data_IF_858503541035
#
_entry.id   IF_858503541035
#
_cell.length_a   1.000
_cell.length_b   1.000
_cell.length_c   1.000
_cell.angle_alpha   90.00
_cell.angle_beta   90.00
_cell.angle_gamma   90.00
#
_symmetry.space_group_name_H-M   'P 1'
#
loop_
_entity.id
_entity.type
_entity.pdbx_description
1 polymer ?
#
# COMPACT_ATOMS: atom_id res chain seq x y z
N UNK A 1 -10.35 -0.39 -9.15
CA UNK A 1 -10.83 -1.23 -10.01
C UNK A 1 -11.30 -2.26 -9.22
N UNK A 2 -12.39 -2.65 -9.99
CA UNK A 2 -12.79 -4.21 -8.81
C UNK A 2 -12.97 -5.65 -9.86
N UNK A 3 -12.45 -6.43 -9.06
CA UNK A 3 -12.04 -7.63 -9.54
C UNK A 3 -13.85 -8.68 -9.43
N UNK A 4 -13.82 -9.48 -10.25
CA UNK A 4 -15.09 -10.47 -10.11
C UNK A 4 -14.15 -12.60 -10.41
N UNK A 5 -14.50 -13.12 -9.79
CA UNK A 5 -14.65 -14.82 -10.13
C UNK A 5 -14.65 -14.87 -10.95
N UNK A 6 -14.21 -16.23 -11.95
CA UNK A 6 -14.38 -16.53 -13.12
C UNK A 6 -15.81 -16.94 -13.13
N UNK A 7 -16.69 -16.64 -14.14
CA UNK A 7 -17.95 -16.99 -14.45
C UNK A 7 -19.19 -16.30 -12.85
N UNK A 8 -18.86 -15.73 -12.58
CA UNK A 8 -19.36 -14.48 -11.22
C UNK A 8 -19.40 -13.38 -11.48
N UNK A 9 -20.89 -12.74 -11.05
CA UNK A 9 -21.02 -11.24 -10.92
C UNK A 9 -21.21 -10.70 -9.47
N UNK A 10 -20.71 -11.49 -8.45
CA UNK A 10 -20.45 -11.03 -7.15
C UNK A 10 -18.61 -10.59 -7.14
N UNK A 11 -18.82 -9.37 -6.55
CA UNK A 11 -17.29 -8.46 -6.59
C UNK A 11 -16.25 -9.50 -5.30
N UNK A 12 -14.87 -9.55 -5.78
CA UNK A 12 -13.63 -10.69 -4.70
C UNK A 12 -13.68 -9.48 -4.44
N UNK A 13 -13.02 -8.24 -5.10
CA UNK A 13 -12.50 -6.93 -4.16
C UNK A 13 -12.46 -6.12 -4.65
N UNK A 14 -12.19 -4.68 -4.29
CA UNK A 14 -12.34 -3.24 -4.59
C UNK A 14 -10.73 -3.01 -4.25
N UNK A 15 -9.74 -2.78 -5.26
CA UNK A 15 -8.62 -1.78 -4.72
C UNK A 15 -8.50 -0.65 -5.33
N UNK A 16 -8.54 0.59 -4.58
CA UNK A 16 -8.53 1.90 -5.06
C UNK A 16 -6.60 2.41 -4.84
N UNK A 17 -5.85 3.15 -5.37
CA UNK A 17 -4.96 3.28 -5.71
C UNK A 17 -4.53 4.97 -5.93
N UNK A 18 -3.96 5.72 -5.40
CA UNK A 18 -3.56 7.23 -5.34
C UNK A 18 -2.34 7.22 -6.14
N UNK A 19 -1.67 8.02 -6.57
CA UNK A 19 -0.66 8.04 -7.69
C UNK A 19 -0.68 9.58 -7.43
N UNK A 20 1.06 9.86 -7.12
CA UNK A 20 1.48 11.51 -7.35
C UNK A 20 2.51 11.00 -8.42
N UNK A 21 1.92 12.04 -9.34
CA UNK A 21 3.11 12.48 -10.38
C UNK A 21 4.04 13.66 -10.14
N UNK A 22 5.32 13.11 -9.04
CA UNK A 22 6.17 15.02 -9.59
C UNK A 22 6.29 15.60 -10.35
N UNK A 23 5.89 16.76 -9.71
CA UNK A 23 6.05 18.00 -11.42
C UNK A 23 5.18 18.21 -12.34
N UNK A 24 3.91 17.10 -11.96
CA UNK A 24 2.89 17.49 -13.21
C UNK A 24 1.66 18.26 -12.49
N UNK A 25 1.41 18.94 -12.87
CA UNK A 25 0.05 19.94 -12.18
C UNK A 25 0.25 21.33 -13.08
N UNK A 26 -0.29 22.18 -11.86
CA UNK A 26 -0.26 23.88 -12.20
C UNK A 26 -1.21 24.36 -13.14
N UNK A 27 -1.75 23.52 -14.11
CA UNK A 27 -2.81 24.02 -14.93
C UNK A 27 -4.15 24.74 -14.87
N UNK A 28 -4.81 24.33 -13.16
CA UNK A 28 -5.87 25.59 -13.18
C UNK A 28 -5.71 25.60 -11.90
N UNK A 29 -6.67 26.55 -11.69
CA UNK A 29 -6.80 27.13 -10.08
C UNK A 29 -7.26 25.89 -9.06
N UNK A 30 -6.40 25.80 -7.99
CA UNK A 30 -5.70 25.49 -6.76
C UNK A 30 -7.42 25.38 -6.22
N UNK A 31 -8.01 23.60 -6.84
CA UNK A 31 -8.93 22.62 -6.40
C UNK A 31 -8.68 22.59 -4.93
N UNK A 32 -9.82 22.31 -3.80
CA UNK A 32 -9.50 21.72 -2.56
C UNK A 32 -8.63 20.71 -2.78
N UNK A 33 -7.74 20.65 -1.65
CA UNK A 33 -6.62 18.86 -1.98
C UNK A 33 -7.44 18.17 -2.08
N UNK A 34 -7.20 16.91 -2.50
CA UNK A 34 -8.09 15.50 -2.60
C UNK A 34 -7.72 15.21 -1.19
N UNK A 35 -9.16 14.54 -0.67
CA UNK A 35 -9.28 14.13 0.56
C UNK A 35 -10.23 12.49 0.21
N UNK A 36 -9.24 11.72 1.02
CA UNK A 36 -10.32 9.90 0.77
C UNK A 36 -11.39 10.27 1.22
N UNK A 37 -11.86 11.40 2.42
CA UNK A 37 -13.23 11.74 2.69
C UNK A 37 -13.49 12.91 2.22
N UNK A 38 -13.53 13.04 1.24
CA UNK A 38 -14.75 13.82 0.18
C UNK A 38 -15.12 12.96 -0.60
N UNK A 39 -14.22 11.60 -0.82
CA UNK A 39 -15.06 10.60 -1.91
C UNK A 39 -16.59 9.93 -1.42
N UNK A 40 -17.07 10.19 -2.41
CA UNK A 40 -18.97 10.04 -2.12
C UNK A 40 -19.09 8.86 -2.14
N UNK A 41 -17.85 7.75 -2.22
CA UNK A 41 -18.02 5.91 -1.86
C UNK A 41 -17.28 5.83 -0.70
N UNK A 42 -17.08 6.61 -0.09
CA UNK A 42 -15.85 5.86 1.28
C UNK A 42 -16.03 6.55 2.36
N UNK A 43 -16.86 5.61 3.31
CA UNK A 43 -17.10 5.54 4.78
C UNK A 43 -16.48 5.58 5.67
N UNK A 44 -14.97 5.55 4.89
CA UNK A 44 -13.67 5.54 5.61
C UNK A 44 -13.14 6.51 6.37
N UNK A 45 -13.59 6.80 8.10
CA UNK A 45 -12.99 7.81 8.85
C UNK A 45 -11.77 7.97 8.23
N UNK A 46 -11.16 9.48 8.58
CA UNK A 46 -9.82 9.59 8.76
C UNK A 46 -9.48 9.10 9.81
N UNK A 47 -8.14 7.94 9.84
CA UNK A 47 -8.08 6.98 10.63
C UNK A 47 -6.94 8.01 11.88
N UNK A 48 -7.46 8.56 13.07
CA UNK A 48 -6.78 8.85 14.21
C UNK A 48 -5.87 8.02 14.65
N UNK A 49 -4.23 8.00 14.44
CA UNK A 49 -3.26 6.65 15.32
C UNK A 49 -3.41 7.29 16.78
N UNK A 50 -4.04 6.34 17.71
CA UNK A 50 -3.94 6.80 19.19
C UNK A 50 -2.89 6.77 19.75
N UNK A 51 -2.40 8.25 20.49
CA UNK A 51 -1.30 8.44 21.01
C UNK A 51 -1.00 7.84 22.04
N UNK A 52 -1.46 6.53 22.69
CA UNK A 52 -1.22 5.60 23.81
C UNK A 52 -0.42 4.37 23.21
N UNK A 53 0.07 3.93 23.93
CA UNK A 53 0.78 2.90 24.06
C UNK A 53 0.29 1.59 23.09
N UNK A 54 1.37 1.15 22.03
CA UNK A 54 0.18 0.50 20.98
C UNK A 54 -0.44 -0.62 21.45
N UNK A 55 -1.32 -1.42 21.20
CA UNK A 55 -1.79 -2.59 21.87
C UNK A 55 -0.73 -4.08 21.44
N UNK A 56 -0.25 -3.65 20.59
CA UNK A 56 0.83 -4.84 20.39
C UNK A 56 2.06 -4.38 19.04
N UNK A 57 2.93 -4.84 19.06
CA UNK A 57 4.43 -4.43 18.83
C UNK A 57 5.08 -5.87 17.79
N UNK A 58 5.16 -5.52 16.62
CA UNK A 58 5.71 -6.68 15.90
C UNK A 58 6.90 -6.26 14.77
N UNK A 59 7.88 -7.19 15.29
CA UNK A 59 9.34 -6.71 14.02
C UNK A 59 9.30 -7.95 13.49
N UNK A 60 9.22 -7.33 12.09
CA UNK A 60 9.79 -8.77 11.19
C UNK A 60 11.28 -7.77 10.15
N UNK A 61 11.94 -8.83 9.87
CA UNK A 61 13.48 -8.41 9.07
C UNK A 61 13.44 -8.71 7.82
N UNK A 62 13.26 -7.46 6.86
CA UNK A 62 13.42 -7.75 5.67
C UNK A 62 14.92 -8.16 5.01
N UNK A 63 14.74 -9.04 4.04
CA UNK A 63 16.04 -9.59 3.31
C UNK A 63 16.43 -8.53 2.17
N UNK A 64 18.21 -8.28 2.16
CA UNK A 64 18.43 -7.57 1.26
C UNK A 64 17.97 -7.95 -0.19
N UNK A 65 17.73 -8.76 -0.42
CA UNK A 65 17.19 -8.99 -1.85
C UNK A 65 15.61 -9.00 -2.12
N UNK A 66 14.94 -8.72 -0.87
CA UNK A 66 13.64 -8.32 -0.33
C UNK A 66 12.93 -8.06 -1.96
N UNK A 67 13.53 -6.99 -2.43
CA UNK A 67 12.70 -6.34 -3.74
C UNK A 67 12.99 -7.11 -4.82
N UNK A 68 13.92 -7.82 -5.16
CA UNK A 68 14.03 -8.55 -6.24
C UNK A 68 13.23 -9.87 -5.73
N UNK A 69 12.96 -10.48 -4.85
CA UNK A 69 11.86 -11.16 -4.65
C UNK A 69 10.23 -10.86 -4.93
N UNK A 70 9.77 -9.75 -4.35
CA UNK A 70 8.78 -9.04 -4.09
C UNK A 70 8.37 -8.81 -5.81
N UNK A 71 9.27 -8.24 -6.75
CA UNK A 71 9.11 -7.87 -7.69
C UNK A 71 8.51 -9.39 -8.99
N UNK A 72 8.73 -9.90 -8.38
CA UNK A 72 8.27 -11.57 -9.07
C UNK A 72 6.90 -11.37 -8.90
N UNK A 73 5.99 -10.83 -8.30
CA UNK A 73 4.36 -10.99 -8.31
C UNK A 73 3.90 -9.60 -9.01
N UNK A 74 4.84 -9.10 -10.13
CA UNK A 74 4.22 -8.42 -11.17
C UNK A 74 4.61 -6.92 -11.14
N UNK A 75 5.45 -6.33 -9.63
CA UNK A 75 5.75 -4.83 -10.24
C UNK A 75 7.10 -4.82 -10.30
N UNK A 76 7.41 -4.83 -11.85
CA UNK A 76 9.04 -5.26 -12.30
C UNK A 76 9.42 -3.51 -12.49
N UNK A 77 9.15 -2.46 -11.93
CA UNK A 77 9.35 -1.12 -12.24
C UNK A 77 11.25 -0.97 -11.79
N UNK A 78 11.79 -0.67 -12.79
CA UNK A 78 13.23 -1.05 -12.14
C UNK A 78 13.78 0.16 -10.59
N UNK A 79 12.98 0.85 -10.71
CA UNK A 79 13.16 1.45 -9.29
C UNK A 79 13.67 0.70 -7.93
N UNK A 80 13.09 -0.56 -8.13
CA UNK A 80 13.02 -1.85 -6.62
C UNK A 80 14.15 -2.68 -7.17
N UNK A 81 15.35 -2.47 -8.18
CA UNK A 81 16.56 -3.19 -8.41
C UNK A 81 17.19 -2.48 -9.36
N UNK A 82 17.74 -1.75 -10.04
CA UNK A 82 18.38 -1.08 -10.87
C UNK A 82 18.70 0.25 -9.92
N UNK A 83 20.13 -0.24 -9.45
CA UNK A 83 20.82 1.02 -8.74
C UNK A 83 20.83 2.79 -9.24
N UNK A 84 21.14 2.26 -11.06
CA UNK A 84 21.36 3.53 -11.96
C UNK A 84 19.83 4.19 -11.82
N UNK A 85 18.60 3.57 -12.04
CA UNK A 85 17.17 4.19 -11.86
C UNK A 85 16.98 4.67 -10.41
N UNK A 86 17.49 4.23 -9.24
CA UNK A 86 17.19 4.61 -8.22
C UNK A 86 18.16 6.03 -7.89
N UNK A 87 18.87 5.64 -8.68
CA UNK A 87 19.70 7.45 -8.33
C UNK A 87 19.18 8.50 -8.90
N UNK A 88 18.55 8.11 -10.38
CA UNK A 88 17.91 9.10 -11.07
C UNK A 88 16.94 9.65 -10.03
N UNK A 89 16.26 8.57 -9.79
CA UNK A 89 15.19 9.07 -9.02
C UNK A 89 15.07 9.53 -7.75
N UNK A 90 16.44 9.85 -7.46
CA UNK A 90 16.82 10.61 -5.89
C UNK A 90 16.84 9.67 -4.55
N UNK A 91 16.80 8.03 -4.88
CA UNK A 91 17.21 7.51 -3.38
C UNK A 91 18.91 6.86 -4.19
N UNK A 92 19.47 6.73 -2.57
CA UNK A 92 20.55 6.20 -2.50
C UNK A 92 21.00 4.95 -3.05
N UNK A 93 19.93 4.44 -3.32
CA UNK A 93 20.19 2.37 -3.47
C UNK A 93 18.38 2.19 -4.05
N UNK A 94 17.88 1.06 -4.75
CA UNK A 94 17.06 0.61 -5.02
C UNK A 94 16.36 0.49 -3.17
N UNK A 95 14.99 0.91 -3.60
CA UNK A 95 13.89 0.75 -2.24
C UNK A 95 13.44 -0.17 -2.48
N UNK A 96 12.35 -0.89 -1.14
CA UNK A 96 11.45 -2.05 -1.61
C UNK A 96 9.74 -1.20 -1.79
N UNK A 97 9.33 -1.71 -1.97
CA UNK A 97 8.34 -1.57 -2.93
C UNK A 97 6.75 -1.36 -1.53
N UNK A 98 6.30 -0.29 -1.60
CA UNK A 98 5.64 0.25 -0.65
C UNK A 98 4.33 -0.87 -0.41
N UNK A 99 4.04 -1.87 -1.18
CA UNK A 99 2.94 -2.92 -0.65
C UNK A 99 3.57 -3.95 -0.68
N UNK A 100 4.83 -3.96 -0.77
CA UNK A 100 5.43 -5.13 -0.02
C UNK A 100 5.65 -4.85 1.41
N UNK A 101 5.93 -3.49 1.41
CA UNK A 101 5.99 -3.34 3.35
C UNK A 101 4.51 -3.02 4.11
N UNK A 102 3.37 -2.93 2.92
CA UNK A 102 1.98 -2.91 3.43
C UNK A 102 1.77 -4.87 3.39
N UNK A 103 2.26 -5.47 2.83
CA UNK A 103 2.02 -7.50 2.85
C UNK A 103 2.59 -7.38 4.77
N UNK A 104 3.88 -7.14 4.83
CA UNK A 104 4.40 -6.91 5.87
C UNK A 104 3.73 -6.89 7.28
N UNK A 105 2.87 -5.28 7.33
CA UNK A 105 2.30 -4.99 7.91
C UNK A 105 1.01 -5.95 8.00
N UNK A 106 0.24 -6.24 7.22
CA UNK A 106 -0.96 -6.91 7.32
C UNK A 106 -0.89 -8.28 8.10
N UNK A 107 0.85 -9.03 7.24
CA UNK A 107 0.84 -10.44 8.00
C UNK A 107 1.16 -10.77 9.80
N UNK A 108 1.37 -9.03 10.27
CA UNK A 108 1.87 -8.88 11.33
C UNK A 108 0.51 -8.78 11.98
N UNK A 109 -0.63 -7.97 11.63
CA UNK A 109 -1.99 -7.76 12.25
C UNK A 109 -2.75 -9.29 12.01
N UNK A 110 -2.33 -9.83 11.48
CA UNK A 110 -3.21 -11.35 11.24
C UNK A 110 -2.66 -12.44 12.21
N UNK A 111 -1.36 -12.40 12.23
CA UNK A 111 -1.06 -13.13 13.48
C UNK A 111 -1.01 -12.41 14.68
N UNK A 112 -0.94 -11.13 15.30
CA UNK A 112 -1.01 -10.53 16.62
C UNK A 112 -2.44 -10.37 16.59
N UNK A 113 -3.23 -9.94 16.04
CA UNK A 113 -5.05 -9.30 16.18
C UNK A 113 -5.69 -10.81 15.94
N UNK A 114 -5.44 -11.06 14.59
CA UNK A 114 -6.65 -12.24 13.77
C UNK A 114 -6.70 -13.39 14.12
N UNK A 115 -5.49 -14.07 15.15
CA UNK A 115 -4.99 -14.95 15.73
C UNK A 115 -4.92 -16.36 14.89
N UNK A 116 -4.11 -15.95 13.42
CA UNK A 116 -3.62 -16.48 12.00
C UNK A 116 -4.71 -16.56 11.21
N UNK A 117 -6.17 -16.01 11.47
CA UNK A 117 -6.94 -16.56 10.49
C UNK A 117 -7.08 -15.02 9.73
N UNK A 118 -7.03 -15.36 8.40
CA UNK A 118 -6.83 -14.32 7.73
C UNK A 118 -8.52 -13.26 6.71
N UNK A 119 -8.98 -14.24 7.22
CA UNK A 119 -10.91 -14.08 6.53
C UNK A 119 -11.48 -12.77 7.77
N UNK A 120 -10.64 -12.48 8.90
CA UNK A 120 -11.04 -11.88 9.75
C UNK A 120 -10.47 -10.17 8.98
N UNK A 121 -10.14 -10.30 8.25
CA UNK A 121 -9.51 -8.90 7.40
C UNK A 121 -10.85 -8.97 6.31
N UNK A 122 -10.87 -7.37 6.52
CA UNK A 122 -12.66 -6.81 5.62
C UNK A 122 -12.02 -6.09 4.54
N UNK A 123 -11.14 -5.29 5.37
CA UNK A 123 -10.63 -3.72 4.17
C UNK A 123 -9.12 -3.41 4.81
N UNK A 124 -8.33 -2.82 3.96
CA UNK A 124 -7.20 -2.48 4.76
C UNK A 124 -6.54 -1.50 3.49
N UNK A 125 -6.28 0.08 4.13
CA UNK A 125 -6.01 1.24 3.82
C UNK A 125 -4.18 1.57 4.52
N UNK A 126 -3.53 2.08 3.59
CA UNK A 126 -2.45 2.51 3.75
C UNK A 126 -1.49 3.76 2.90
N UNK A 127 -0.58 5.01 3.86
CA UNK A 127 -0.37 6.07 3.04
C UNK A 127 1.08 5.74 3.17
#
# INVERSE_FOLDING_TARGET
TTSYADGSEEPLCMNRTTVYLRGAGGFSKSSPPYSFASYSGNDTPAVKIPKTQPFASFEDVTQPSQALLHRLSGDYYPLHSDPTVAGIAGFPRPILHGLCTLGFAIRAIIRCICRGDPDMIKALSGR
#
